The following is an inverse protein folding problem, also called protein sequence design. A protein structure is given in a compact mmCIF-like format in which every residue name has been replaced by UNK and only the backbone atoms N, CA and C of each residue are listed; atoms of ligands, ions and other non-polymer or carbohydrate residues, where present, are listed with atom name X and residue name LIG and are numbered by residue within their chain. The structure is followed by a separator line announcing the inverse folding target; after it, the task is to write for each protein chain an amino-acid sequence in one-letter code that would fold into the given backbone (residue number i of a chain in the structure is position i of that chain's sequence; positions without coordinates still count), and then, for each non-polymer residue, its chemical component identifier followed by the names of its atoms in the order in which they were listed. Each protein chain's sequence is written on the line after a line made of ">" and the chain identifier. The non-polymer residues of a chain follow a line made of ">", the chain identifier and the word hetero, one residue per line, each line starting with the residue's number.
data_IF_559272390258
#
_entry.id   IF_559272390258
#
_cell.length_a   1.000
_cell.length_b   1.000
_cell.length_c   1.000
_cell.angle_alpha   90.00
_cell.angle_beta   90.00
_cell.angle_gamma   90.00
#
_symmetry.space_group_name_H-M   'P 1'
#
loop_
_entity.id
_entity.type
_entity.pdbx_description
1 polymer ?
#
# COMPACT_ATOMS: atom_id res chain seq x y z
N UNK A 1 2.13 26.13 66.39
CA UNK A 1 1.83 26.47 65.20
C UNK A 1 2.03 25.58 63.67
N UNK A 2 1.96 24.52 63.29
CA UNK A 2 1.53 23.85 62.52
C UNK A 2 0.60 23.27 61.91
N UNK A 3 0.24 23.92 60.91
CA UNK A 3 -0.74 24.02 59.93
C UNK A 3 -0.32 22.98 58.69
N UNK A 4 -0.85 21.48 59.01
CA UNK A 4 -0.76 20.77 58.03
C UNK A 4 -1.85 21.16 56.69
N UNK A 5 -1.52 21.05 55.40
CA UNK A 5 -2.25 21.17 54.61
C UNK A 5 -2.36 20.08 53.84
N UNK A 6 -3.82 19.63 53.92
CA UNK A 6 -4.63 18.63 53.29
C UNK A 6 -4.48 18.89 51.34
N UNK A 7 -4.13 18.24 50.62
CA UNK A 7 -4.24 18.80 49.32
C UNK A 7 -5.21 17.65 49.04
N UNK A 8 -6.39 17.83 48.23
CA UNK A 8 -7.51 17.27 47.78
C UNK A 8 -6.92 16.58 46.77
N UNK A 9 -6.95 15.34 46.48
CA UNK A 9 -6.56 15.03 44.90
C UNK A 9 -8.02 14.98 44.08
N UNK A 10 -8.53 15.33 43.52
CA UNK A 10 -9.62 15.59 42.88
C UNK A 10 -9.43 14.91 40.87
N UNK A 11 -9.88 13.59 41.05
CA UNK A 11 -9.87 12.36 40.81
C UNK A 11 -10.73 13.38 38.84
N UNK A 12 -10.10 13.68 38.06
CA UNK A 12 -10.65 13.90 36.61
C UNK A 12 -11.13 12.74 36.35
N UNK A 13 -12.57 12.60 36.02
CA UNK A 13 -13.22 11.99 35.32
C UNK A 13 -12.62 12.02 33.66
N UNK A 14 -11.87 11.56 33.29
CA UNK A 14 -11.51 11.01 32.28
C UNK A 14 -12.99 11.57 31.32
N UNK A 15 -13.56 12.17 30.34
CA UNK A 15 -14.73 11.61 29.37
C UNK A 15 -14.45 10.54 28.30
N UNK A 16 -15.27 9.31 28.54
CA UNK A 16 -14.74 8.20 27.79
C UNK A 16 -15.53 8.61 26.25
N UNK A 17 -13.85 8.30 25.65
CA UNK A 17 -13.79 9.26 24.11
C UNK A 17 -14.52 8.14 23.68
N UNK A 18 -16.19 8.06 23.21
CA UNK A 18 -16.64 7.43 22.66
C UNK A 18 -15.70 6.63 21.07
N UNK A 19 -14.94 6.04 21.03
CA UNK A 19 -14.37 5.96 19.87
C UNK A 19 -15.64 5.21 18.65
N UNK A 20 -15.84 5.96 18.12
CA UNK A 20 -16.94 5.56 16.83
C UNK A 20 -15.61 4.50 15.75
N UNK A 21 -16.47 3.05 16.09
CA UNK A 21 -16.03 2.18 15.49
C UNK A 21 -15.38 2.33 14.41
N UNK A 22 -14.19 2.23 13.26
CA UNK A 22 -13.63 2.49 12.13
C UNK A 22 -15.18 1.54 11.54
N UNK A 23 -15.53 2.35 10.29
CA UNK A 23 -16.21 1.68 9.03
C UNK A 23 -14.98 0.22 8.74
N UNK A 24 -15.85 -0.55 8.77
CA UNK A 24 -14.60 -1.72 7.93
C UNK A 24 -14.43 -1.32 6.19
N UNK A 25 -13.45 -1.69 6.12
CA UNK A 25 -12.77 -1.09 4.85
C UNK A 25 -14.14 -1.63 3.17
N UNK A 26 -13.87 -0.84 2.74
CA UNK A 26 -14.86 -1.18 1.61
C UNK A 26 -14.72 -2.61 0.68
N UNK A 27 -15.34 -3.54 0.45
CA UNK A 27 -14.60 -4.83 -0.28
C UNK A 27 -13.31 -4.28 -1.00
N UNK A 28 -13.35 -3.47 -1.86
CA UNK A 28 -12.52 -3.08 -2.84
C UNK A 28 -10.87 -2.55 -2.56
N UNK A 29 -11.24 -1.96 -0.73
CA UNK A 29 -9.73 -1.04 0.30
C UNK A 29 -9.57 -2.17 1.13
N UNK A 30 -7.93 -2.59 0.71
CA UNK A 30 -7.49 -3.50 1.68
C UNK A 30 -5.69 -3.01 1.43
N UNK A 31 -5.10 -3.31 2.89
CA UNK A 31 -3.97 -3.38 2.51
C UNK A 31 -2.98 -4.14 1.57
N UNK A 32 -1.67 -4.17 1.52
CA UNK A 32 -0.24 -5.08 1.27
C UNK A 32 -0.30 -6.42 2.56
N UNK A 33 -0.58 -6.92 1.87
CA UNK A 33 -0.78 -8.34 3.00
C UNK A 33 0.90 -9.47 2.67
N UNK A 34 1.27 -9.50 1.69
CA UNK A 34 2.73 -10.26 1.57
C UNK A 34 3.66 -9.49 1.51
N UNK A 35 5.15 -9.89 1.97
CA UNK A 35 6.17 -9.48 0.94
C UNK A 35 6.47 -10.30 -0.01
N UNK A 36 6.95 -10.25 -0.97
CA UNK A 36 7.07 -11.13 -2.24
C UNK A 36 8.83 -11.20 -2.43
N UNK A 37 9.16 -9.74 -1.82
CA UNK A 37 10.80 -9.50 -2.32
C UNK A 37 11.17 -8.47 -1.73
N UNK A 38 12.64 -8.72 -0.37
CA UNK A 38 12.89 -7.84 0.55
C UNK A 38 14.29 -7.71 0.21
N UNK A 39 15.04 -6.71 -0.73
CA UNK A 39 16.54 -6.89 -0.64
C UNK A 39 16.99 -5.30 -0.36
N UNK A 40 17.27 -5.40 1.17
CA UNK A 40 18.15 -4.04 1.42
C UNK A 40 19.51 -3.54 0.81
N UNK A 41 19.46 -2.44 0.59
CA UNK A 41 20.67 -1.87 0.12
C UNK A 41 21.70 -1.02 1.14
N UNK A 42 22.64 -0.53 0.63
CA UNK A 42 23.74 -0.38 1.31
C UNK A 42 23.34 1.13 2.59
N UNK A 43 23.86 0.74 3.69
CA UNK A 43 23.64 1.46 5.01
C UNK A 43 22.60 1.18 5.72
N UNK A 44 21.96 0.02 5.18
CA UNK A 44 20.77 -0.59 5.94
C UNK A 44 21.06 -1.59 7.49
N UNK A 45 20.68 -0.54 8.37
CA UNK A 45 20.94 -0.37 9.64
C UNK A 45 19.55 -0.56 10.82
N UNK A 46 18.77 -0.02 10.21
CA UNK A 46 17.58 0.14 11.04
C UNK A 46 16.29 -0.44 10.55
N UNK A 47 15.57 -0.83 11.76
CA UNK A 47 14.34 -1.83 11.22
C UNK A 47 13.91 -2.74 10.16
N UNK A 48 14.89 -3.90 10.30
CA UNK A 48 14.97 -5.09 9.53
C UNK A 48 13.52 -6.02 8.92
N UNK A 49 12.92 -5.87 9.94
CA UNK A 49 11.56 -6.33 9.53
C UNK A 49 10.34 -6.10 8.40
N UNK A 50 10.65 -6.58 7.85
CA UNK A 50 9.53 -6.08 6.15
C UNK A 50 8.02 -6.81 6.83
N UNK A 51 7.76 -7.59 7.53
CA UNK A 51 6.55 -7.95 7.57
C UNK A 51 6.00 -6.72 8.13
N UNK A 52 6.95 -5.62 8.74
CA UNK A 52 6.48 -4.03 9.73
C UNK A 52 5.57 -3.47 8.01
N UNK A 53 5.83 -3.56 7.20
CA UNK A 53 5.23 -3.09 5.75
C UNK A 53 3.73 -2.95 5.53
N UNK A 54 3.31 -4.31 6.14
CA UNK A 54 2.04 -5.08 6.38
C UNK A 54 1.08 -4.24 6.92
N UNK A 55 -0.20 -4.58 6.46
CA UNK A 55 -1.68 -4.28 7.20
C UNK A 55 -1.38 -2.49 6.77
N UNK A 56 -2.15 -1.85 7.81
CA UNK A 56 -2.73 -0.39 7.95
C UNK A 56 -1.60 0.68 8.28
N UNK A 57 -1.68 1.17 7.86
CA UNK A 57 -0.38 2.60 8.16
C UNK A 57 -0.48 3.04 9.96
N UNK A 58 0.57 2.66 10.63
CA UNK A 58 0.79 3.22 11.84
C UNK A 58 1.43 4.96 12.28
N UNK A 59 1.01 5.77 11.23
CA UNK A 59 2.03 6.85 11.11
C UNK A 59 2.14 7.91 12.09
N UNK A 60 2.75 8.06 12.97
CA UNK A 60 2.95 9.36 13.52
C UNK A 60 2.66 11.15 13.86
N UNK A 61 1.82 11.06 12.36
CA UNK A 61 1.30 12.09 12.17
C UNK A 61 2.35 13.08 11.64
N UNK A 62 1.80 14.32 11.77
CA UNK A 62 2.40 15.75 10.83
C UNK A 62 4.07 15.69 11.60
N UNK A 63 4.13 15.57 12.59
CA UNK A 63 5.60 15.99 13.10
C UNK A 63 6.58 15.31 13.38
N UNK A 64 6.26 13.85 13.17
CA UNK A 64 7.10 12.61 13.71
C UNK A 64 6.83 11.22 12.97
N UNK A 65 8.14 10.60 12.76
CA UNK A 65 7.79 9.55 12.08
C UNK A 65 7.11 8.59 13.01
N UNK A 66 6.85 7.16 12.58
CA UNK A 66 6.56 5.97 13.00
C UNK A 66 7.86 5.47 13.60
N UNK A 67 7.36 3.97 14.14
CA UNK A 67 9.13 3.19 14.57
C UNK A 67 8.13 1.94 13.69
N UNK A 68 7.22 1.51 12.96
CA UNK A 68 6.57 0.87 12.38
C UNK A 68 6.50 1.20 10.83
N UNK A 69 8.24 0.38 10.60
CA UNK A 69 8.59 0.51 9.59
C UNK A 69 9.66 -0.24 8.90
N UNK A 70 10.06 -0.56 7.93
CA UNK A 70 11.11 -1.30 7.28
C UNK A 70 11.96 -0.65 6.58
N UNK A 71 12.91 0.15 6.80
CA UNK A 71 14.28 0.63 6.35
C UNK A 71 14.71 -0.07 5.15
N UNK A 72 14.70 0.51 3.62
CA UNK A 72 15.47 -0.06 2.95
C UNK A 72 16.90 -0.11 2.61
N UNK A 73 17.66 0.80 3.17
CA UNK A 73 18.51 0.98 2.93
C UNK A 73 18.60 2.01 1.50
N UNK A 74 19.84 2.42 0.86
CA UNK A 74 20.28 3.14 -0.37
C UNK A 74 20.13 1.81 -1.31
N UNK A 75 19.20 2.55 -2.32
CA UNK A 75 18.76 1.49 -3.44
C UNK A 75 17.98 0.15 -3.07
N UNK A 76 17.43 -0.18 -1.59
CA UNK A 76 16.68 -1.27 -1.24
C UNK A 76 15.69 -0.94 -1.99
N UNK A 77 15.34 -2.60 -1.96
CA UNK A 77 14.27 -3.09 -2.87
C UNK A 77 13.10 -3.64 -1.61
N UNK A 78 11.94 -3.07 -2.06
CA UNK A 78 10.70 -4.04 -1.02
C UNK A 78 9.75 -3.85 -2.14
N UNK A 79 9.01 -5.42 -2.75
CA UNK A 79 8.02 -5.95 -3.52
C UNK A 79 6.83 -6.20 -2.42
N UNK A 80 6.17 -5.98 -2.45
CA UNK A 80 4.70 -5.83 -2.02
C UNK A 80 3.68 -6.06 -2.86
N UNK A 81 3.00 -7.61 -1.77
CA UNK A 81 2.14 -8.51 -3.20
C UNK A 81 0.64 -8.26 -2.20
N UNK A 82 -0.49 -8.74 -2.67
CA UNK A 82 -1.64 -8.74 -1.99
C UNK A 82 -2.36 -10.78 -1.62
N UNK A 83 -2.99 -10.49 -1.19
CA UNK A 83 -4.04 -11.72 -1.41
C UNK A 83 -4.04 -12.48 -2.78
N UNK A 84 -3.95 -13.33 -3.31
CA UNK A 84 -3.32 -13.84 -4.55
C UNK A 84 -5.10 -13.84 -5.71
N UNK A 85 -5.93 -13.60 -4.57
CA UNK A 85 -7.60 -12.98 -5.51
C UNK A 85 -7.73 -11.84 -5.63
N UNK A 86 -6.64 -11.19 -5.03
CA UNK A 86 -7.00 -9.28 -5.42
C UNK A 86 -6.06 -8.99 -6.40
N UNK A 87 -6.23 -7.24 -6.64
CA UNK A 87 -5.60 -6.95 -7.80
C UNK A 87 -6.28 -5.46 -7.47
N UNK A 88 -5.04 -4.51 -7.39
CA UNK A 88 -5.34 -2.89 -7.84
C UNK A 88 -6.08 -2.62 -9.10
N UNK A 89 -7.15 -1.77 -9.56
CA UNK A 89 -7.39 -2.11 -10.55
C UNK A 89 -7.83 -0.10 -11.08
N UNK A 90 -7.45 0.06 -12.10
CA UNK A 90 -7.61 1.49 -12.12
C UNK A 90 -8.82 2.09 -12.48
N UNK A 91 -8.62 2.93 -11.03
CA UNK A 91 -10.27 3.61 -10.37
C UNK A 91 -10.44 5.13 -11.18
N UNK A 92 -11.36 5.61 -10.36
CA UNK A 92 -11.50 7.34 -10.58
C UNK A 92 -10.31 7.61 -9.76
N UNK A 93 -9.72 8.48 -10.02
CA UNK A 93 -8.62 8.95 -9.26
C UNK A 93 -7.51 8.25 -8.62
N UNK A 94 -6.62 8.28 -7.44
CA UNK A 94 -6.00 7.35 -6.86
C UNK A 94 -5.97 6.06 -6.91
N UNK A 95 -5.59 5.38 -6.81
CA UNK A 95 -6.00 3.43 -6.93
C UNK A 95 -4.90 3.09 -5.26
N UNK A 96 -4.09 3.45 -5.33
CA UNK A 96 -3.05 3.34 -3.81
C UNK A 96 -2.33 4.07 -3.70
N UNK A 97 -2.47 3.80 -2.24
CA UNK A 97 -1.03 5.02 -1.17
C UNK A 97 -0.30 4.64 -1.03
N UNK A 98 1.22 5.10 -0.86
CA UNK A 98 2.08 4.61 0.17
C UNK A 98 2.73 5.58 1.01
N UNK A 99 2.67 4.70 2.48
CA UNK A 99 2.99 5.15 3.56
C UNK A 99 4.51 5.18 3.74
N UNK A 100 5.40 5.86 3.92
CA UNK A 100 6.65 5.76 4.26
C UNK A 100 6.82 6.14 5.82
N UNK A 101 7.52 6.93 5.81
CA UNK A 101 7.93 7.54 6.89
C UNK A 101 7.97 9.29 7.63
N UNK A 102 7.81 9.90 6.18
CA UNK A 102 8.10 11.54 5.99
C UNK A 102 7.14 12.35 7.40
N UNK A 103 7.81 13.26 7.37
CA UNK A 103 7.25 14.28 8.54
C UNK A 103 7.70 15.57 8.48
N UNK A 104 6.89 16.71 8.70
CA UNK A 104 7.13 18.08 8.68
C UNK A 104 8.27 18.63 9.67
N UNK A 105 9.11 19.81 8.85
CA UNK A 105 10.51 20.13 9.82
C UNK A 105 10.24 21.65 8.99
N UNK A 106 9.15 22.19 9.80
CA UNK A 106 8.53 23.70 9.44
C UNK A 106 7.92 23.67 8.29
N UNK A 107 8.10 24.26 7.08
CA UNK A 107 7.78 24.49 5.28
C UNK A 107 8.36 23.63 5.30
N UNK A 108 9.96 22.77 5.40
CA UNK A 108 10.25 21.49 4.69
C UNK A 108 10.01 20.20 5.27
N UNK A 109 10.32 19.58 4.43
CA UNK A 109 9.98 17.83 4.63
C UNK A 109 10.88 17.00 4.64
N UNK A 110 11.49 16.44 6.02
CA UNK A 110 12.18 15.15 6.47
C UNK A 110 11.32 13.79 5.50
N UNK A 111 12.06 13.52 4.67
CA UNK A 111 11.47 13.20 3.26
C UNK A 111 12.74 12.15 2.69
N UNK A 112 12.69 10.91 2.59
CA UNK A 112 13.10 9.59 1.96
C UNK A 112 12.94 9.53 0.33
N UNK A 113 13.11 9.46 -0.96
CA UNK A 113 12.33 9.42 -1.83
C UNK A 113 12.26 8.46 -2.26
N UNK A 114 11.26 7.81 -2.69
CA UNK A 114 10.71 5.92 -3.15
C UNK A 114 10.27 6.22 -4.62
N UNK A 115 10.75 5.33 -5.95
CA UNK A 115 10.25 5.57 -6.88
C UNK A 115 9.10 3.95 -6.23
N UNK A 116 8.15 4.27 -7.48
CA UNK A 116 7.11 3.16 -7.13
C UNK A 116 6.72 2.56 -8.54
N UNK A 117 6.62 1.31 -8.67
CA UNK A 117 6.42 0.83 -9.79
C UNK A 117 5.30 -0.29 -9.58
N UNK A 118 4.30 -0.78 -10.12
CA UNK A 118 3.36 -1.76 -10.57
C UNK A 118 3.68 -2.82 -11.46
N UNK A 119 3.21 -3.99 -11.10
CA UNK A 119 2.94 -5.44 -11.75
C UNK A 119 2.03 -6.07 -11.98
N UNK A 120 1.56 -6.80 -12.94
CA UNK A 120 0.60 -7.81 -13.43
C UNK A 120 1.46 -9.00 -13.34
N UNK A 121 2.83 -9.64 -13.56
CA UNK A 121 3.45 -10.51 -13.62
C UNK A 121 4.59 -10.80 -12.62
N UNK A 122 4.51 -9.71 -12.04
CA UNK A 122 6.25 -9.47 -10.78
C UNK A 122 7.43 -9.43 -11.61
N UNK A 123 7.26 -9.69 -12.74
CA UNK A 123 8.54 -9.24 -13.32
C UNK A 123 9.09 -8.08 -13.99
N UNK A 124 7.81 -7.78 -15.00
CA UNK A 124 8.09 -6.69 -15.73
C UNK A 124 7.30 -5.59 -14.63
N UNK A 125 7.71 -4.21 -14.25
CA UNK A 125 7.08 -2.87 -13.33
C UNK A 125 6.67 -1.57 -14.13
N UNK A 126 5.76 -1.44 -14.66
CA UNK A 126 5.77 -0.03 -15.26
C UNK A 126 5.86 1.16 -13.54
N UNK A 127 6.86 2.21 -13.85
CA UNK A 127 7.05 3.05 -12.90
C UNK A 127 6.27 4.29 -13.22
N UNK A 128 5.83 4.84 -12.06
CA UNK A 128 5.23 6.02 -11.88
C UNK A 128 6.04 7.02 -12.44
N UNK A 129 6.19 8.13 -13.12
CA UNK A 129 6.55 9.11 -13.45
C UNK A 129 7.11 9.69 -12.53
N UNK A 130 8.12 10.59 -12.25
CA UNK A 130 8.96 11.27 -11.25
C UNK A 130 9.48 12.61 -11.72
N UNK A 131 9.58 13.72 -10.71
CA UNK A 131 10.24 14.94 -11.21
C UNK A 131 11.05 15.72 -10.05
N UNK A 132 12.04 15.95 -10.46
CA UNK A 132 12.97 16.22 -9.07
C UNK A 132 13.79 17.71 -9.58
N UNK A 133 13.19 18.89 -8.96
CA UNK A 133 13.79 20.29 -9.02
C UNK A 133 14.81 20.83 -8.33
N UNK A 134 14.92 19.66 -7.29
CA UNK A 134 16.36 20.00 -5.87
C UNK A 134 17.76 20.09 -7.48
N UNK A 135 18.14 20.73 -6.72
CA UNK A 135 19.66 21.80 -7.85
C UNK A 135 20.84 21.42 -6.87
N UNK A 136 20.87 20.86 -6.03
CA UNK A 136 22.08 20.60 -4.65
C UNK A 136 22.13 19.89 -4.34
N UNK A 137 22.76 18.47 -3.47
CA UNK A 137 22.90 17.49 -2.58
C UNK A 137 22.70 18.15 -1.55
N UNK A 138 21.55 16.92 -0.36
CA UNK A 138 21.21 17.21 0.60
C UNK A 138 21.57 16.60 1.51
N UNK A 139 22.45 16.79 2.65
CA UNK A 139 23.20 16.43 3.42
C UNK A 139 22.10 15.02 4.52
N UNK A 140 22.99 14.16 4.62
CA UNK A 140 21.67 13.13 5.48
C UNK A 140 20.67 13.70 6.73
N UNK A 141 19.92 13.40 6.50
CA UNK A 141 19.02 14.04 7.79
C UNK A 141 18.49 15.77 7.97
N UNK A 142 18.67 16.14 7.00
CA UNK A 142 18.38 17.09 6.20
C UNK A 142 17.16 17.05 5.31
N UNK A 143 16.03 18.05 5.48
CA UNK A 143 14.57 18.30 5.30
C UNK A 143 14.98 18.76 3.61
N UNK A 144 14.22 18.18 3.07
CA UNK A 144 14.16 19.03 1.61
C UNK A 144 13.36 19.58 1.46
N UNK A 145 12.46 20.63 0.30
CA UNK A 145 11.28 21.33 -0.42
C UNK A 145 10.51 20.50 -0.85
N UNK A 146 9.28 20.38 -0.46
CA UNK A 146 8.34 19.18 -0.61
C UNK A 146 7.38 19.26 -2.35
N UNK A 147 7.77 20.76 -2.19
CA UNK A 147 7.15 21.67 -3.89
C UNK A 147 8.16 21.31 -4.89
N UNK A 148 9.44 21.01 -4.59
CA UNK A 148 10.68 20.32 -5.51
C UNK A 148 10.22 18.93 -5.81
N UNK A 149 9.82 18.40 -5.60
CA UNK A 149 10.04 16.86 -6.12
C UNK A 149 8.24 16.06 -6.52
N UNK A 150 8.07 15.44 -7.27
CA UNK A 150 6.72 14.82 -7.25
C UNK A 150 6.67 13.43 -8.34
N UNK A 151 5.76 12.76 -7.73
CA UNK A 151 5.98 11.31 -8.45
C UNK A 151 6.30 10.42 -7.67
N UNK A 152 6.96 10.81 -6.69
CA UNK A 152 7.99 9.81 -5.42
C UNK A 152 6.83 9.71 -4.14
N UNK A 153 6.93 8.12 -3.89
CA UNK A 153 6.37 8.43 -2.23
C UNK A 153 7.83 8.62 -1.51
N UNK A 154 7.38 8.72 -0.26
CA UNK A 154 8.25 9.49 0.91
C UNK A 154 8.48 10.42 1.14
N UNK A 155 7.13 11.79 0.38
CA UNK A 155 7.21 12.72 0.59
C UNK A 155 6.19 13.35 1.66
N UNK A 156 5.05 12.76 1.29
CA UNK A 156 3.87 13.29 2.42
C UNK A 156 3.73 12.92 3.90
N UNK A 157 3.51 13.29 4.98
CA UNK A 157 3.83 12.69 6.36
C UNK A 157 2.42 11.57 6.42
N UNK A 158 2.73 10.80 7.04
CA UNK A 158 1.59 9.32 8.12
C UNK A 158 0.56 10.09 8.69
N UNK A 159 -0.50 10.73 8.45
CA UNK A 159 -1.43 11.05 9.03
C UNK A 159 -2.19 9.84 9.57
N UNK A 160 -2.78 8.89 8.79
CA UNK A 160 -3.23 7.18 9.07
C UNK A 160 -2.70 6.69 10.16
N UNK A 161 -3.22 6.37 11.23
CA UNK A 161 -2.55 5.16 12.03
C UNK A 161 -4.00 4.57 12.84
N UNK A 162 -3.93 3.04 12.34
CA UNK A 162 -4.76 2.26 12.46
C UNK A 162 -5.57 2.05 13.78
N UNK A 163 -4.07 2.51 14.55
CA UNK A 163 -4.41 1.92 16.29
C UNK A 163 -4.78 3.25 17.35
N UNK A 164 -4.32 4.07 16.66
CA UNK A 164 -4.65 5.51 17.58
C UNK A 164 -5.39 6.16 17.19
N UNK A 165 -5.44 6.63 15.85
CA UNK A 165 -6.59 7.57 15.36
C UNK A 165 -8.13 6.97 14.58
N UNK A 166 -8.94 8.09 14.03
CA UNK A 166 -10.16 7.76 13.24
C UNK A 166 -9.63 8.73 11.90
N UNK A 167 -8.47 8.57 11.30
CA UNK A 167 -8.19 8.56 9.69
C UNK A 167 -8.49 7.73 9.06
N UNK A 168 -9.20 7.71 8.28
CA UNK A 168 -9.35 6.91 6.82
C UNK A 168 -8.35 6.72 6.31
N UNK A 169 -7.40 5.00 6.35
CA UNK A 169 -6.35 5.57 5.48
C UNK A 169 -6.20 5.18 4.20
N UNK A 170 -7.64 4.99 3.13
CA UNK A 170 -7.73 4.90 2.17
C UNK A 170 -8.44 6.05 1.62
N UNK A 171 -8.49 7.18 2.39
CA UNK A 171 -8.38 8.29 2.15
C UNK A 171 -7.58 9.00 1.55
N UNK A 172 -7.16 9.51 -0.12
CA UNK A 172 -5.87 10.24 -0.54
C UNK A 172 -6.01 11.30 -0.05
N UNK A 173 -7.42 12.33 0.24
CA UNK A 173 -6.82 13.70 0.53
C UNK A 173 -7.06 14.15 2.52
N UNK A 174 -6.91 12.83 2.75
CA UNK A 174 -6.61 12.62 4.80
C UNK A 174 -5.82 11.61 4.96
N UNK A 175 -5.61 10.75 4.75
CA UNK A 175 -4.66 9.83 5.02
C UNK A 175 -3.17 10.38 5.46
N UNK A 176 -2.95 11.31 4.28
CA UNK A 176 -1.29 11.31 4.59
C UNK A 176 -1.00 10.14 3.29
N UNK A 177 0.82 10.33 3.60
CA UNK A 177 1.71 9.52 2.42
C UNK A 177 1.48 9.70 1.33
N UNK A 178 2.00 9.34 0.34
CA UNK A 178 1.54 9.28 -1.42
C UNK A 178 0.90 8.94 -1.95
N UNK A 179 -0.49 9.46 -2.88
CA UNK A 179 -1.26 8.92 -3.38
C UNK A 179 -1.00 8.61 -4.70
N UNK A 180 -1.19 7.50 -5.70
CA UNK A 180 -1.02 7.00 -6.93
C UNK A 180 -1.96 6.89 -7.63
N UNK A 181 -2.46 7.53 -9.04
CA UNK A 181 -3.58 6.74 -9.90
C UNK A 181 -3.09 6.49 -11.22
N UNK A 182 -3.39 4.74 -10.89
CA UNK A 182 -2.38 4.10 -12.18
C UNK A 182 -2.89 4.63 -13.61
N UNK A 183 -3.80 5.16 -13.99
CA UNK A 183 -4.23 5.86 -15.12
C UNK A 183 -3.22 6.55 -15.98
N UNK A 184 -1.99 7.66 -14.48
CA UNK A 184 -0.85 7.73 -14.69
C UNK A 184 0.59 6.89 -15.38
N UNK A 185 0.06 5.81 -16.05
CA UNK A 185 0.59 4.86 -16.38
C UNK A 185 0.10 4.32 -17.84
N UNK A 186 -0.99 4.73 -18.42
CA UNK A 186 -1.63 4.30 -19.53
C UNK A 186 -0.57 4.63 -20.95
N UNK A 187 0.50 5.66 -20.59
CA UNK A 187 0.98 5.57 -21.97
C UNK A 187 2.83 4.90 -21.83
N UNK A 188 2.48 4.14 -20.29
CA UNK A 188 4.23 3.33 -20.74
C UNK A 188 4.32 2.21 -21.58
N UNK A 189 5.05 2.10 -21.70
CA UNK A 189 5.45 1.41 -22.89
C UNK A 189 4.98 -0.54 -22.70
N UNK A 190 5.20 -1.18 -21.23
CA UNK A 190 4.50 -1.68 -20.46
C UNK A 190 2.94 -2.45 -20.80
N UNK A 191 2.41 -1.12 -20.21
CA UNK A 191 1.32 -0.85 -20.60
C UNK A 191 0.63 -0.77 -21.72
N UNK A 192 0.99 -0.62 -22.79
CA UNK A 192 1.10 -0.17 -24.14
C UNK A 192 1.08 -1.35 -24.80
N UNK A 193 2.41 -2.63 -24.61
CA UNK A 193 2.95 -3.79 -24.95
C UNK A 193 1.82 -4.99 -24.10
N UNK A 194 1.10 -4.77 -23.08
CA UNK A 194 -0.14 -5.47 -22.55
C UNK A 194 0.82 -6.51 -21.67
N UNK A 195 2.09 -6.05 -21.17
CA UNK A 195 2.99 -6.94 -20.18
C UNK A 195 2.44 -6.34 -18.65
N UNK A 196 1.77 -5.19 -18.71
CA UNK A 196 0.97 -4.82 -17.44
C UNK A 196 -0.12 -4.21 -17.87
N UNK A 197 -1.29 -4.88 -17.17
CA UNK A 197 -2.48 -4.73 -17.29
C UNK A 197 -2.91 -3.57 -15.66
N UNK A 198 -3.47 -2.40 -16.36
CA UNK A 198 -3.70 -1.95 -14.90
C UNK A 198 -4.89 -2.50 -14.50
N UNK A 199 -6.04 -2.93 -14.81
CA UNK A 199 -6.73 -3.75 -14.45
C UNK A 199 -6.68 -4.78 -13.28
N UNK A 200 -5.02 -4.92 -13.49
CA UNK A 200 -5.45 -6.20 -13.00
C UNK A 200 -3.57 -6.08 -12.31
N UNK A 201 -3.55 -4.75 -11.32
CA UNK A 201 -2.02 -5.50 -10.35
C UNK A 201 -1.88 -5.83 -9.03
N UNK A 202 -1.02 -6.94 -9.10
CA UNK A 202 -0.52 -7.96 -8.34
C UNK A 202 0.30 -7.40 -7.67
N UNK A 203 1.69 -6.78 -7.86
CA UNK A 203 2.70 -6.20 -7.52
C UNK A 203 3.11 -4.62 -7.01
N UNK A 204 3.37 -4.26 -6.08
CA UNK A 204 3.63 -2.85 -6.27
C UNK A 204 5.09 -2.94 -5.45
N UNK A 205 6.33 -2.37 -6.34
CA UNK A 205 7.88 -2.14 -6.08
C UNK A 205 7.88 -1.01 -5.75
N UNK A 206 8.43 -0.93 -4.42
CA UNK A 206 9.10 0.33 -3.56
C UNK A 206 10.71 0.43 -4.27
N UNK A 207 10.88 1.36 -4.31
CA UNK A 207 12.67 1.34 -4.83
C UNK A 207 13.34 2.71 -3.59
N UNK A 208 14.15 2.41 -2.66
CA UNK A 208 14.60 3.76 -2.22
C UNK A 208 15.60 4.39 -3.44
N UNK A 209 15.95 6.22 -3.35
CA UNK A 209 16.67 6.63 -4.39
C UNK A 209 18.08 6.73 -4.10
N UNK A 210 18.76 6.36 -4.65
CA UNK A 210 20.05 7.23 -4.28
C UNK A 210 20.22 8.56 -5.40
N UNK A 211 20.00 9.76 -4.75
CA UNK A 211 19.75 11.00 -4.96
C UNK A 211 21.11 11.75 -4.87
N UNK A 212 21.99 11.26 -5.04
CA UNK A 212 23.84 11.97 -4.96
C UNK A 212 23.60 13.16 -6.29
N UNK A 213 22.47 13.49 -7.17
CA UNK A 213 22.23 14.00 -8.14
C UNK A 213 23.39 13.32 -9.44
N UNK A 214 23.78 12.36 -9.19
CA UNK A 214 25.16 11.85 -10.07
C UNK A 214 24.51 10.65 -10.96
N UNK A 215 23.99 9.41 -10.05
CA UNK A 215 23.77 8.24 -10.88
C UNK A 215 22.15 8.09 -10.99
N UNK A 216 21.45 8.81 -10.51
CA UNK A 216 19.97 8.97 -10.84
C UNK A 216 19.56 9.98 -11.55
N UNK A 217 18.33 10.03 -12.87
CA UNK A 217 17.76 10.43 -13.11
C UNK A 217 16.74 10.60 -12.86
N UNK A 218 15.45 11.67 -13.01
CA UNK A 218 14.02 11.73 -13.05
C UNK A 218 13.08 11.20 -14.12
N UNK A 219 12.43 11.12 -14.68
CA UNK A 219 11.20 11.03 -16.29
C UNK A 219 11.50 12.10 -16.95
N UNK A 220 12.60 13.05 -16.74
CA UNK A 220 12.78 14.50 -17.65
C UNK A 220 14.12 14.65 -17.72
N UNK A 221 15.13 13.39 -17.24
CA UNK A 221 16.32 13.19 -17.71
C UNK A 221 17.13 14.71 -16.20
N UNK A 222 16.35 14.66 -15.18
CA UNK A 222 17.58 15.85 -14.12
C UNK A 222 17.66 14.83 -13.23
N UNK A 223 18.84 15.52 -12.59
CA UNK A 223 19.31 15.01 -11.11
C UNK A 223 18.73 14.78 -10.43
N UNK A 224 18.33 13.89 -9.66
CA UNK A 224 17.45 12.99 -8.52
C UNK A 224 18.81 13.93 -6.81
N UNK A 225 18.09 14.63 -6.26
CA UNK A 225 18.88 14.67 -5.19
C UNK A 225 17.60 14.19 -4.03
N UNK A 226 18.17 13.81 -3.04
CA UNK A 226 17.39 13.22 -1.76
C UNK A 226 18.62 12.92 -0.57
N UNK A 227 18.08 13.34 0.83
CA UNK A 227 18.91 13.16 1.98
C UNK A 227 19.62 11.60 1.99
N UNK A 228 19.63 10.98 0.74
CA UNK A 228 20.96 9.97 1.00
C UNK A 228 21.76 10.21 1.51
N UNK A 229 22.57 10.68 1.98
CA UNK A 229 23.90 11.21 2.53
C UNK A 229 25.35 10.39 1.70
N UNK A 230 26.41 10.51 2.07
CA UNK A 230 27.48 10.23 1.62
C UNK A 230 27.68 8.78 1.25
N UNK A 231 27.47 8.18 0.31
CA UNK A 231 27.65 6.63 -0.14
C UNK A 231 29.49 6.62 -0.71
N UNK A 232 30.15 7.65 -0.66
CA UNK A 232 31.76 7.25 -1.11
C UNK A 232 32.00 6.02 -0.58
N UNK A 233 32.66 5.97 0.49
CA UNK A 233 33.57 4.76 1.68
C UNK A 233 32.43 4.42 2.52
N UNK A 234 32.41 3.16 3.01
CA UNK A 234 32.01 2.72 4.42
C UNK A 234 32.86 3.23 5.37
N UNK A 235 32.24 3.38 6.64
CA UNK A 235 30.91 3.08 7.25
C UNK A 235 30.34 4.28 6.59
N UNK A 236 28.97 3.87 5.80
CA UNK A 236 28.12 5.17 5.41
C UNK A 236 27.99 6.14 5.98
N UNK A 237 27.37 7.21 5.60
CA UNK A 237 26.92 7.77 6.42
C UNK A 237 25.41 8.77 5.68
N UNK A 238 24.40 7.53 6.00
CA UNK A 238 23.69 7.72 5.00
C UNK A 238 22.08 7.38 5.61
N UNK A 239 20.72 8.20 4.93
CA UNK A 239 19.52 8.23 5.17
C UNK A 239 18.93 6.61 4.25
N UNK A 240 17.86 6.78 4.69
CA UNK A 240 17.10 5.48 3.80
C UNK A 240 15.62 5.59 3.52
N UNK A 241 14.55 5.22 2.63
CA UNK A 241 13.20 5.53 2.62
C UNK A 241 13.13 3.97 3.77
N UNK A 242 11.63 4.66 5.34
CA UNK A 242 11.45 3.30 5.78
C UNK A 242 9.92 3.75 5.68
N UNK A 243 9.59 2.39 5.02
CA UNK A 243 8.22 2.13 4.67
C UNK A 243 7.34 1.83 5.99
N UNK A 244 6.32 1.95 5.81
CA UNK A 244 5.17 1.61 7.14
C UNK A 244 4.28 0.62 6.30
N UNK A 245 3.49 1.10 4.87
CA UNK A 245 2.65 0.50 4.56
C UNK A 245 2.59 0.89 3.02
N UNK A 246 0.83 0.03 2.56
CA UNK A 246 0.85 0.14 1.09
C UNK A 246 -0.98 0.08 1.47
N UNK A 247 -1.72 1.36 1.10
CA UNK A 247 -3.33 0.69 0.68
C UNK A 247 -3.75 0.76 -0.68
N UNK A 248 -4.66 -0.06 -0.71
CA UNK A 248 -5.24 0.26 -1.69
C UNK A 248 -6.72 0.69 -1.98
N UNK A 249 -7.24 1.49 -2.76
CA UNK A 249 -8.14 2.17 -2.95
C UNK A 249 -8.79 1.76 -3.73
N UNK A 250 -8.48 1.34 -5.30
CA UNK A 250 -9.69 0.79 -5.98
C UNK A 250 -9.01 -1.09 -6.12
N UNK A 251 -9.74 -1.79 -5.64
CA UNK A 251 -8.92 -2.89 -5.87
C UNK A 251 -10.38 -3.87 -6.38
N UNK A 252 -9.75 -5.27 -7.22
CA UNK A 252 -11.08 -6.33 -7.46
C UNK A 252 -11.43 -6.89 -6.02
N UNK A 253 -12.60 -7.05 -6.11
CA UNK A 253 -13.27 -8.29 -5.02
C UNK A 253 -12.52 -9.55 -4.96
N UNK A 254 -12.22 -9.88 -3.94
CA UNK A 254 -11.68 -11.14 -3.37
C UNK A 254 -12.84 -12.43 -4.29
N UNK A 255 -11.83 -13.15 -4.67
CA UNK A 255 -12.46 -14.16 -5.71
C UNK A 255 -11.92 -15.53 -4.80
N UNK A 256 -13.05 -16.80 -5.73
CA UNK A 256 -12.78 -18.07 -4.65
C UNK A 256 -11.49 -18.71 -5.65
N UNK A 257 -10.84 -19.01 -4.89
CA UNK A 257 -9.88 -20.10 -5.22
C UNK A 257 -10.67 -21.21 -6.17
N UNK A 258 -10.08 -21.11 -7.67
CA UNK A 258 -10.47 -21.90 -8.23
C UNK A 258 -11.47 -21.49 -9.39
N UNK A 259 -12.13 -19.67 -8.94
CA UNK A 259 -12.59 -19.15 -10.28
C UNK A 259 -11.70 -18.52 -10.66
N UNK A 260 -10.91 -19.08 -11.71
CA UNK A 260 -9.81 -18.06 -12.90
C UNK A 260 -10.96 -17.43 -13.73
N UNK A 261 -12.36 -17.08 -14.11
CA UNK A 261 -13.04 -15.97 -14.47
C UNK A 261 -13.74 -15.18 -13.69
N UNK A 262 -13.56 -15.26 -12.24
CA UNK A 262 -14.50 -14.18 -11.35
C UNK A 262 -15.89 -14.42 -11.59
N UNK A 263 -15.96 -14.98 -12.14
CA UNK A 263 -17.87 -15.28 -12.19
C UNK A 263 -18.67 -15.77 -10.95
N UNK A 264 -18.23 -16.06 -9.85
CA UNK A 264 -18.52 -16.51 -8.42
C UNK A 264 -18.92 -18.37 -8.65
N UNK A 265 -18.45 -19.04 -9.58
CA UNK A 265 -18.50 -20.33 -10.04
C UNK A 265 -17.89 -21.45 -10.17
N UNK A 266 -17.12 -22.01 -9.08
CA UNK A 266 -15.97 -23.00 -10.03
C UNK A 266 -16.32 -24.07 -10.79
N UNK A 267 -15.97 -24.32 -12.04
CA UNK A 267 -16.56 -25.51 -12.84
C UNK A 267 -15.30 -25.48 -13.78
N UNK A 268 -15.64 -26.55 -14.70
CA UNK A 268 -15.11 -26.99 -15.90
C UNK A 268 -14.58 -25.65 -16.61
N UNK A 269 -15.25 -24.75 -16.93
CA UNK A 269 -14.66 -23.49 -17.64
C UNK A 269 -13.66 -22.85 -17.08
N UNK A 270 -13.06 -22.98 -15.50
CA UNK A 270 -12.02 -22.54 -15.02
C UNK A 270 -11.57 -23.35 -14.64
N UNK A 271 -11.36 -25.19 -14.82
CA UNK A 271 -10.38 -26.12 -14.93
C UNK A 271 -9.67 -25.92 -16.37
N UNK A 272 -10.64 -25.50 -17.45
CA UNK A 272 -10.20 -25.38 -18.98
C UNK A 272 -9.10 -24.43 -18.63
N UNK A 273 -9.30 -22.90 -18.32
CA UNK A 273 -8.25 -21.77 -18.39
C UNK A 273 -6.95 -22.26 -17.47
N UNK A 274 -7.24 -23.19 -16.13
CA UNK A 274 -6.01 -23.38 -15.57
C UNK A 274 -4.86 -24.47 -15.84
N UNK A 275 -5.89 -25.44 -16.87
CA UNK A 275 -4.97 -26.30 -17.78
C UNK A 275 -4.24 -25.46 -18.76
N UNK A 276 -4.71 -24.31 -19.85
CA UNK A 276 -4.45 -24.21 -20.77
C UNK A 276 -3.14 -23.32 -20.15
N UNK A 277 -3.07 -23.19 -19.27
CA UNK A 277 -1.52 -21.90 -18.38
C UNK A 277 -0.71 -23.26 -17.61
N UNK A 278 -0.66 -24.58 -17.61
CA UNK A 278 -0.38 -25.77 -16.87
C UNK A 278 1.27 -25.18 -16.96
N UNK A 279 2.25 -25.16 -15.79
CA UNK A 279 3.41 -25.47 -15.68
C UNK A 279 4.07 -24.09 -16.52
N UNK A 280 2.92 -22.53 -16.59
CA UNK A 280 3.40 -21.44 -17.19
C UNK A 280 3.99 -20.74 -15.41
N UNK A 281 5.33 -20.43 -15.74
CA UNK A 281 6.41 -20.00 -14.69
C UNK A 281 7.05 -19.22 -15.14
N UNK A 282 8.07 -18.37 -14.82
CA UNK A 282 7.71 -17.60 -13.25
C UNK A 282 6.38 -16.52 -14.03
N UNK A 283 5.76 -15.88 -12.95
CA UNK A 283 4.65 -15.00 -13.70
C UNK A 283 3.58 -15.13 -13.99
N UNK A 284 3.23 -16.68 -13.62
CA UNK A 284 1.62 -16.76 -13.76
C UNK A 284 0.88 -15.91 -12.73
N UNK A 285 -0.20 -15.43 -12.99
CA UNK A 285 -1.36 -14.68 -12.42
C UNK A 285 -2.84 -15.66 -11.69
N UNK A 286 -3.17 -14.58 -11.55
CA UNK A 286 -4.41 -15.52 -10.76
C UNK A 286 -5.75 -15.77 -12.42
N UNK A 287 -5.50 -15.08 -13.09
CA UNK A 287 -6.62 -15.26 -14.28
C UNK A 287 -5.54 -15.80 -15.59
N UNK A 288 -4.19 -16.51 -15.10
CA UNK A 288 -3.50 -17.88 -15.33
C UNK A 288 -4.11 -19.44 -14.89
N UNK A 289 -4.83 -19.51 -13.82
CA UNK A 289 -5.08 -20.22 -12.76
C UNK A 289 -3.71 -20.74 -11.43
N UNK A 290 -3.15 -19.37 -11.44
CA UNK A 290 -1.87 -19.36 -9.96
C UNK A 290 -2.82 -18.67 -9.15
N UNK A 291 -3.93 -19.66 -8.09
CA UNK A 291 -4.70 -19.61 -7.29
C UNK A 291 -3.72 -19.71 -5.58
N UNK A 292 -2.80 -19.78 -5.71
CA UNK A 292 -1.97 -19.99 -4.88
C UNK A 292 -0.68 -18.18 -4.55
N UNK A 293 -0.69 -17.96 -5.76
CA UNK A 293 0.10 -16.57 -5.51
C UNK A 293 1.56 -16.98 -5.74
N UNK A 294 1.87 -18.06 -6.44
CA UNK A 294 3.28 -18.34 -6.05
C UNK A 294 4.07 -18.14 -7.60
N UNK A 295 3.30 -17.63 -8.28
CA UNK A 295 4.01 -17.21 -9.66
C UNK A 295 3.97 -18.87 -10.48
N UNK A 296 3.43 -19.68 -10.17
CA UNK A 296 3.53 -21.05 -11.05
C UNK A 296 1.95 -21.99 -10.64
N UNK A 297 1.54 -22.27 -12.22
CA UNK A 297 0.53 -22.81 -12.59
C UNK A 297 0.88 -24.37 -12.10
N UNK A 298 0.22 -24.96 -11.24
CA UNK A 298 0.69 -26.28 -10.49
C UNK A 298 -0.35 -27.27 -10.26
N UNK A 299 0.29 -28.23 -9.46
CA UNK A 299 -0.66 -28.92 -8.97
C UNK A 299 -1.54 -28.83 -7.84
N UNK A 300 -1.00 -27.91 -6.78
CA UNK A 300 -1.16 -27.03 -5.96
C UNK A 300 -2.89 -26.16 -6.33
N UNK A 301 -2.62 -25.75 -7.30
CA UNK A 301 -3.55 -24.19 -8.12
C UNK A 301 -4.68 -25.76 -8.74
N UNK A 302 -4.56 -26.83 -8.94
CA UNK A 302 -5.12 -27.76 -9.42
C UNK A 302 -5.69 -28.43 -7.92
N UNK A 303 -5.47 -28.59 -6.99
CA UNK A 303 -5.86 -28.98 -5.55
C UNK A 303 -6.75 -27.65 -5.41
N UNK A 304 -6.77 -26.32 -5.33
CA UNK A 304 -7.17 -25.47 -4.89
C UNK A 304 -8.62 -25.54 -5.29
N UNK A 305 -8.40 -25.44 -7.02
CA UNK A 305 -9.65 -25.43 -7.70
C UNK A 305 -10.82 -26.69 -7.37
N UNK A 306 -9.94 -27.97 -7.22
CA UNK A 306 -10.93 -29.30 -6.70
C UNK A 306 -11.43 -28.80 -5.50
N UNK A 307 -10.84 -28.08 -4.70
CA UNK A 307 -11.34 -27.82 -3.18
C UNK A 307 -11.95 -27.40 -2.87
N UNK A 308 -12.94 -26.88 -4.14
CA UNK A 308 -14.12 -25.43 -4.23
C UNK A 308 -14.94 -26.04 -5.38
N UNK A 309 -14.85 -26.95 -5.92
CA UNK A 309 -15.51 -27.84 -7.08
C UNK A 309 -17.15 -27.22 -7.32
N UNK A 310 -17.64 -26.85 -7.67
CA UNK A 310 -19.10 -26.31 -7.84
C UNK A 310 -19.72 -25.63 -6.51
N UNK A 311 -18.67 -25.03 -6.17
CA UNK A 311 -19.08 -23.55 -5.12
C UNK A 311 -19.48 -22.50 -6.11
N UNK A 312 -20.91 -22.17 -5.34
CA UNK A 312 -21.53 -21.05 -6.41
C UNK A 312 -21.47 -19.72 -4.75
N UNK A 313 -20.38 -18.44 -5.28
CA UNK A 313 -20.25 -17.85 -4.37
C UNK A 313 -21.73 -17.24 -4.25
N UNK A 314 -22.22 -16.46 -5.31
CA UNK A 314 -23.25 -15.81 -5.58
C UNK A 314 -24.51 -16.15 -5.18
N UNK A 315 -24.92 -17.52 -4.58
CA UNK A 315 -26.22 -17.76 -3.85
C UNK A 315 -25.94 -17.60 -2.22
N UNK A 316 -24.37 -17.20 -1.57
CA UNK A 316 -24.18 -17.02 -0.29
C UNK A 316 -24.10 -15.45 0.55
N UNK A 317 -24.75 -14.53 -0.24
CA UNK A 317 -25.31 -13.26 0.05
C UNK A 317 -26.87 -13.59 1.05
N UNK A 318 -27.05 -13.25 1.93
CA UNK A 318 -28.57 -13.47 2.78
C UNK A 318 -28.81 -11.64 2.47
N UNK A 319 -29.72 -11.42 1.77
CA UNK A 319 -30.01 -9.86 2.11
C UNK A 319 -30.09 -9.66 2.80
N UNK A 320 -29.62 -8.57 3.43
CA UNK A 320 -29.63 -7.42 4.91
C UNK A 320 -31.57 -7.97 5.24
N UNK A 321 -31.92 -8.01 5.93
CA UNK A 321 -33.19 -8.62 6.91
C UNK A 321 -33.36 -6.97 6.72
N UNK A 322 -33.60 -6.07 6.57
CA UNK A 322 -34.20 -4.47 6.77
C UNK A 322 -34.87 -4.16 5.26
N UNK A 323 -35.94 -3.67 6.10
CA UNK A 323 -36.96 -3.25 6.87
C UNK A 323 -38.47 -3.26 6.56
N UNK A 324 -38.93 -3.99 7.47
CA UNK A 324 -40.32 -3.76 8.21
C UNK A 324 -40.79 -3.12 8.77
N UNK A 325 -40.26 -1.82 8.81
CA UNK A 325 -41.01 -0.86 9.84
C UNK A 325 -42.28 0.06 9.56
N UNK A 326 -43.17 -0.53 10.39
CA UNK A 326 -44.45 0.01 10.59
C UNK A 326 -45.40 1.08 10.09
N UNK A 327 -46.03 0.49 9.47
CA UNK A 327 -47.29 1.65 9.15
C UNK A 327 -48.39 0.84 10.53
N UNK A 328 -48.41 1.81 11.49
CA UNK A 328 -49.26 1.76 12.51
C UNK A 328 -49.14 3.33 13.24
N UNK A 329 -49.99 4.00 13.38
CA UNK A 329 -49.76 4.95 14.13
C UNK A 329 -50.49 6.37 13.70
N UNK A 330 -51.52 6.37 14.01
CA UNK A 330 -53.00 7.91 14.17
C UNK A 330 -54.07 7.58 13.31
N UNK A 331 -54.99 6.61 13.93
CA UNK A 331 -56.23 7.08 13.95
C UNK A 331 -56.97 7.00 15.26
N UNK A 332 -57.32 8.07 16.37
CA UNK A 332 -58.59 8.09 17.17
C UNK A 332 -57.88 9.08 18.26
N UNK A 333 -57.73 10.53 18.39
CA UNK A 333 -58.77 11.59 19.50
C UNK A 333 -59.68 12.19 18.80
N UNK A 334 -61.21 12.13 19.26
CA UNK A 334 -62.21 12.40 19.17
C UNK A 334 -62.12 13.42 20.38
#
# INVERSE_FOLDING_TARGET
>A
MHRFVRIILAAAMLPAICSAARADPAPGQYFASRVVEFSPGAGYEFYPDSDLSLGGPRGGGALVGSMDVVSLGVQGVLVLGFAPSRAVTDGAGADLIVFENAFDVGQWRFAELVRVGVSTDGLNYAYFPTWCGLTSAVLPYQPIDPTQVSGFAGVGPVLANVDSNGIDPFDPATAGGDAFDLAALASDPLVLGGQVDLGRIYYVKLVDVLGDGLAELDSYDNPIYDPTGDMTEPPYVATSADIDAVSVVHGLLPAVAGDVTRNGVVNITDLGALAANWQKSPGATWEDGDFTGDGTVNITDLGALASNWNLNAAQTVPEPASLAIWLAGSAAVI
#
